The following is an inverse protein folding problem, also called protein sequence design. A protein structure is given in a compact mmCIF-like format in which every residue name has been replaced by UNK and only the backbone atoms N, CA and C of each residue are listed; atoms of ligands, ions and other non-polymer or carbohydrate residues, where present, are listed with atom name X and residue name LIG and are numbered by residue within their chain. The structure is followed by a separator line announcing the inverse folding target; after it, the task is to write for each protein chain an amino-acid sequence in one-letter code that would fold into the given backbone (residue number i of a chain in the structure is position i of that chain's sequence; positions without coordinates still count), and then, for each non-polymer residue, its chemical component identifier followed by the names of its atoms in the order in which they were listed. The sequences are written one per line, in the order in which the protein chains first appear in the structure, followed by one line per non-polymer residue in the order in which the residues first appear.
data_IF_799771969953
#
_entry.id   IF_799771969953
#
_cell.length_a   1.000
_cell.length_b   1.000
_cell.length_c   1.000
_cell.angle_alpha   90.00
_cell.angle_beta   90.00
_cell.angle_gamma   90.00
#
_symmetry.space_group_name_H-M   'P 1'
#
loop_
_entity.id
_entity.type
_entity.pdbx_description
1 polymer ?
#
# COMPACT_ATOMS: atom_id res chain seq x y z
N UNK A 1 -32.03 14.92 5.13
CA UNK A 1 -30.91 15.06 4.37
C UNK A 1 -30.11 13.32 3.83
N UNK A 2 -30.56 12.58 2.98
CA UNK A 2 -29.93 11.17 3.28
C UNK A 2 -28.34 11.05 2.64
N UNK A 3 -27.30 11.01 3.31
CA UNK A 3 -25.84 11.37 2.58
C UNK A 3 -26.00 10.00 1.76
N UNK A 4 -25.96 9.94 0.50
CA UNK A 4 -25.82 9.06 -0.51
C UNK A 4 -23.87 8.37 0.09
N UNK A 5 -23.94 7.48 0.35
CA UNK A 5 -22.47 7.11 0.26
C UNK A 5 -22.18 6.33 -0.82
N UNK A 6 -20.93 7.51 -1.92
CA UNK A 6 -20.25 7.14 -2.56
C UNK A 6 -19.08 5.96 -3.14
N UNK A 7 -19.88 4.26 -3.15
CA UNK A 7 -18.87 3.75 -3.00
C UNK A 7 -18.04 3.70 -4.33
N UNK A 8 -17.15 4.75 -3.92
CA UNK A 8 -15.56 5.09 -4.75
C UNK A 8 -14.61 4.78 -4.00
N UNK A 9 -13.17 4.74 -4.90
CA UNK A 9 -12.05 5.10 -4.16
C UNK A 9 -11.82 6.84 -3.84
N UNK A 10 -12.27 7.37 -2.60
CA UNK A 10 -11.60 8.48 -2.10
C UNK A 10 -10.11 8.67 -2.22
N UNK A 11 -9.52 7.71 -1.88
CA UNK A 11 -8.22 7.34 -2.16
C UNK A 11 -7.46 5.92 -2.54
N UNK A 12 -6.82 6.18 -3.64
CA UNK A 12 -6.69 5.13 -4.55
C UNK A 12 -5.20 4.33 -3.88
N UNK A 13 -4.09 5.21 -3.55
CA UNK A 13 -2.71 5.20 -3.18
C UNK A 13 -1.99 6.26 -2.75
N UNK A 14 -1.28 6.38 -1.55
CA UNK A 14 -0.41 6.79 -1.02
C UNK A 14 0.98 6.74 -0.69
N UNK A 15 1.81 7.73 -0.81
CA UNK A 15 3.38 7.41 -1.24
C UNK A 15 3.69 7.78 0.48
N UNK A 16 4.58 7.03 1.17
CA UNK A 16 5.63 7.03 2.34
C UNK A 16 7.05 8.03 2.21
N UNK A 17 7.21 9.06 2.76
CA UNK A 17 8.05 9.45 3.22
C UNK A 17 9.08 8.78 4.02
N UNK A 18 10.27 8.08 4.01
CA UNK A 18 10.76 7.22 4.74
C UNK A 18 12.02 7.80 5.17
N UNK A 19 13.12 7.29 6.41
CA UNK A 19 14.29 7.35 6.43
C UNK A 19 15.27 6.72 5.61
N UNK A 20 14.69 5.12 5.78
CA UNK A 20 15.13 3.89 5.21
C UNK A 20 13.86 3.07 4.38
N UNK A 21 14.54 3.21 3.17
CA UNK A 21 13.19 2.44 2.21
C UNK A 21 13.57 0.79 2.46
N UNK A 22 14.55 -0.15 2.77
CA UNK A 22 14.55 -1.14 2.88
C UNK A 22 13.86 -1.83 4.53
N UNK A 23 14.66 -1.36 5.35
CA UNK A 23 13.80 -1.31 6.67
C UNK A 23 12.19 -1.42 6.54
N UNK A 24 11.68 -0.36 6.27
CA UNK A 24 10.42 0.02 6.43
C UNK A 24 9.48 -0.86 5.11
N UNK A 25 10.46 -1.65 4.18
CA UNK A 25 9.70 -2.57 3.19
C UNK A 25 9.93 -3.67 4.07
N UNK A 26 10.44 -4.45 4.50
CA UNK A 26 10.83 -5.27 5.57
C UNK A 26 9.25 -5.37 6.47
N UNK A 27 9.22 -4.51 7.27
CA UNK A 27 8.48 -3.59 8.10
C UNK A 27 7.36 -4.03 7.66
N UNK A 28 6.78 -3.67 6.51
CA UNK A 28 5.29 -3.16 5.76
C UNK A 28 5.21 -4.96 5.67
N UNK A 29 6.11 -5.37 4.62
CA UNK A 29 5.77 -6.67 4.35
C UNK A 29 5.80 -7.82 5.21
N UNK A 30 6.10 -7.53 6.81
CA UNK A 30 6.05 -8.39 7.86
C UNK A 30 4.03 -9.10 7.80
N UNK A 31 3.86 -7.38 8.50
CA UNK A 31 2.84 -6.80 9.09
C UNK A 31 1.51 -7.12 7.29
N UNK A 32 1.69 -7.45 6.42
CA UNK A 32 0.68 -6.91 5.28
C UNK A 32 0.81 -9.15 4.96
N UNK A 33 2.40 -9.47 5.69
CA UNK A 33 1.72 -10.86 5.61
C UNK A 33 0.52 -11.99 6.83
N UNK A 34 1.07 -10.92 7.56
CA UNK A 34 0.13 -11.41 8.83
C UNK A 34 -1.72 -11.16 8.41
N UNK A 35 -1.82 -9.70 7.81
CA UNK A 35 -2.90 -9.37 7.24
C UNK A 35 -3.66 -10.37 5.91
N UNK A 36 -2.58 -10.71 5.41
CA UNK A 36 -3.35 -11.56 4.35
C UNK A 36 -3.37 -10.45 3.31
N UNK A 37 -3.33 -9.49 3.28
CA UNK A 37 -2.74 -7.89 2.29
C UNK A 37 -1.82 -8.56 1.25
N UNK A 38 -1.97 -8.73 -0.22
CA UNK A 38 -1.25 -8.77 -1.83
C UNK A 38 0.05 -7.70 -1.49
N UNK A 39 0.82 -7.58 -1.03
CA UNK A 39 1.73 -6.82 -1.92
C UNK A 39 2.25 -6.75 -3.30
N UNK A 40 2.37 -5.39 -4.15
CA UNK A 40 2.11 -5.64 -5.65
C UNK A 40 3.68 -4.80 -5.20
N UNK A 41 4.88 -5.63 -5.44
CA UNK A 41 6.18 -4.87 -6.04
C UNK A 41 6.36 -4.53 -7.56
N UNK A 42 6.71 -4.03 -7.81
CA UNK A 42 7.47 -3.67 -9.11
C UNK A 42 8.64 -4.50 -9.54
N UNK A 43 8.43 -5.66 -10.00
CA UNK A 43 9.50 -6.30 -10.55
C UNK A 43 10.48 -5.36 -11.20
N UNK A 44 11.53 -5.64 -11.59
CA UNK A 44 13.41 -4.98 -12.26
C UNK A 44 13.03 -5.93 -13.86
N UNK A 45 11.29 -5.06 -14.39
CA UNK A 45 10.79 -4.83 -16.00
C UNK A 45 11.14 -3.51 -16.71
N UNK A 46 12.54 -3.06 -16.39
CA UNK A 46 12.74 -2.18 -17.06
C UNK A 46 14.26 -2.73 -17.28
N UNK A 47 14.49 -3.47 -17.83
CA UNK A 47 15.48 -4.03 -18.99
C UNK A 47 15.44 -3.05 -20.46
#
# INVERSE_FOLDING_TARGET
MKTQLHRGRLIDHIQLVVHDLELSQNFYSAIMKVLDIPIITTSEDFS
#
